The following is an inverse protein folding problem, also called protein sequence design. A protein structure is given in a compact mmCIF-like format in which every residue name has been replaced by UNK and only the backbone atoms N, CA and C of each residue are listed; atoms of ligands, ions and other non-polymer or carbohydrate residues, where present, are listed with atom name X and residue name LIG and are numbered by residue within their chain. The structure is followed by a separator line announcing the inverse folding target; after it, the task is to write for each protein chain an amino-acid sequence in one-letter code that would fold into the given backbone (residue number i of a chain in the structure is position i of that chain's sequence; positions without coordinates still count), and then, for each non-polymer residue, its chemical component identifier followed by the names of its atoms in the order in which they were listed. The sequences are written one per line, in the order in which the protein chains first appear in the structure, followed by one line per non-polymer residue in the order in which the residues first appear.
data_IF_537744497410
#
_entry.id   IF_537744497410
#
_cell.length_a   1.000
_cell.length_b   1.000
_cell.length_c   1.000
_cell.angle_alpha   90.00
_cell.angle_beta   90.00
_cell.angle_gamma   90.00
#
_symmetry.space_group_name_H-M   'P 1'
#
loop_
_entity.id
_entity.type
_entity.pdbx_description
1 polymer ?
#
# COMPACT_ATOMS: atom_id res chain seq x y z
N UNK A 1 3.00 -6.04 10.28
CA UNK A 1 1.78 -5.99 8.97
C UNK A 1 2.02 -7.56 7.73
N UNK A 2 2.44 -7.56 7.41
CA UNK A 2 3.21 -8.80 6.50
C UNK A 2 2.98 -10.02 7.01
N UNK A 3 2.58 -10.84 6.69
CA UNK A 3 2.78 -12.14 6.89
C UNK A 3 3.81 -12.72 6.25
N UNK A 4 2.79 -13.22 5.21
CA UNK A 4 4.62 -13.96 4.25
C UNK A 4 4.03 -13.07 2.51
N UNK A 5 5.10 -13.04 2.07
CA UNK A 5 4.57 -13.11 0.34
C UNK A 5 5.15 -14.36 -0.14
N UNK A 6 3.70 -14.04 -1.39
CA UNK A 6 3.61 -15.79 -2.06
C UNK A 6 4.30 -15.06 -3.78
N UNK A 7 5.12 -15.83 -4.29
CA UNK A 7 5.64 -15.05 -5.45
C UNK A 7 5.26 -16.59 -6.35
N UNK A 8 4.59 -16.26 -7.12
CA UNK A 8 4.50 -17.31 -8.31
C UNK A 8 4.61 -16.59 -10.10
N UNK A 9 5.73 -17.20 -10.65
CA UNK A 9 6.28 -17.28 -12.00
C UNK A 9 5.53 -17.98 -12.60
N UNK A 10 5.31 -17.30 -13.55
CA UNK A 10 4.28 -17.87 -15.30
C UNK A 10 2.75 -17.18 -14.69
N UNK A 11 2.38 -17.98 -16.02
CA UNK A 11 0.95 -17.00 -16.39
C UNK A 11 0.28 -17.91 -15.15
N UNK A 12 -0.52 -16.66 -14.62
CA UNK A 12 -1.48 -16.86 -13.25
C UNK A 12 -2.96 -15.89 -13.81
N UNK A 13 -2.88 -15.52 -15.42
CA UNK A 13 -3.80 -15.23 -15.63
C UNK A 13 -5.65 -15.48 -15.08
N UNK A 14 -5.32 -16.83 -15.40
CA UNK A 14 -6.43 -17.50 -15.12
C UNK A 14 -7.29 -17.45 -13.88
N UNK A 15 -6.37 -16.76 -12.80
CA UNK A 15 -6.78 -16.36 -11.24
C UNK A 15 -6.69 -15.04 -10.85
N UNK A 16 -5.63 -14.36 -11.62
CA UNK A 16 -5.29 -13.01 -10.75
C UNK A 16 -5.78 -12.24 -11.96
N UNK A 17 -6.24 -12.38 -13.13
CA UNK A 17 -6.79 -11.04 -13.99
C UNK A 17 -5.54 -11.58 -15.36
N UNK A 18 -6.19 -11.00 -16.45
CA UNK A 18 -5.25 -10.43 -17.46
C UNK A 18 -3.69 -10.09 -17.27
N UNK A 19 -3.53 -8.99 -16.56
CA UNK A 19 -2.29 -8.60 -16.00
C UNK A 19 -1.28 -9.30 -15.44
N UNK A 20 -1.53 -10.90 -14.78
CA UNK A 20 -0.69 -11.76 -13.98
C UNK A 20 -0.18 -12.32 -15.36
N UNK A 21 0.08 -12.10 -16.57
CA UNK A 21 1.05 -13.08 -17.43
C UNK A 21 2.45 -13.32 -17.15
N UNK A 22 3.27 -12.08 -16.71
CA UNK A 22 4.78 -12.69 -16.04
C UNK A 22 4.44 -13.24 -14.32
N UNK A 23 3.69 -13.42 -13.87
CA UNK A 23 3.53 -13.93 -12.54
C UNK A 23 2.62 -12.56 -11.98
N UNK A 24 2.57 -13.40 -10.26
CA UNK A 24 2.03 -12.33 -9.14
C UNK A 24 2.68 -12.93 -8.04
N UNK A 25 2.81 -11.25 -7.39
CA UNK A 25 3.39 -11.48 -5.84
C UNK A 25 2.12 -10.93 -5.51
N UNK A 26 1.62 -12.12 -4.78
CA UNK A 26 0.59 -12.20 -3.46
C UNK A 26 0.76 -11.75 -1.72
N UNK A 27 0.14 -10.62 -1.67
CA UNK A 27 1.01 -10.32 -0.27
C UNK A 27 0.03 -10.71 0.46
N UNK A 28 0.39 -11.62 1.73
CA UNK A 28 -0.56 -11.77 2.75
C UNK A 28 -0.52 -11.05 3.56
N UNK A 29 -1.65 -10.52 4.94
CA UNK A 29 -1.48 -9.49 5.68
C UNK A 29 -1.73 -10.18 6.90
N UNK A 30 -1.21 -9.89 7.91
CA UNK A 30 -1.23 -10.88 9.38
C UNK A 30 -3.10 -10.65 9.79
N UNK A 31 -3.58 -11.43 10.30
CA UNK A 31 -4.84 -11.81 11.27
C UNK A 31 -4.73 -11.40 12.23
N UNK A 32 -5.48 -10.96 12.88
CA UNK A 32 -5.33 -11.01 14.56
C UNK A 32 -5.85 -11.70 15.15
N UNK A 33 -5.05 -12.87 15.71
CA UNK A 33 -5.45 -14.47 16.06
C UNK A 33 -5.51 -14.66 17.85
N UNK A 34 -4.46 -13.51 18.13
CA UNK A 34 -4.17 -13.10 19.45
C UNK A 34 -3.58 -11.79 20.12
N UNK A 35 -4.19 -11.41 21.12
CA UNK A 35 -3.94 -10.33 22.40
C UNK A 35 -2.67 -9.99 22.27
N UNK A 36 -1.82 -9.39 21.43
CA UNK A 36 -0.55 -9.04 21.53
C UNK A 36 -0.20 -7.29 21.09
N UNK A 37 1.23 -6.65 21.55
CA UNK A 37 1.15 -5.61 21.58
C UNK A 37 3.07 -5.61 21.24
N UNK A 38 3.22 -4.74 19.95
CA UNK A 38 5.22 -4.50 20.06
C UNK A 38 4.94 -3.28 19.80
N UNK A 39 5.88 -2.56 20.16
CA UNK A 39 6.48 -0.90 19.97
C UNK A 39 8.27 -1.11 19.80
N UNK A 40 8.78 -0.67 18.58
CA UNK A 40 10.07 -1.10 18.13
C UNK A 40 10.75 0.25 17.55
N UNK A 41 12.06 0.36 18.03
CA UNK A 41 12.41 1.63 17.34
C UNK A 41 13.86 1.10 16.40
N UNK A 42 13.86 1.72 15.89
CA UNK A 42 15.44 1.82 14.81
C UNK A 42 16.08 2.81 14.88
N UNK A 43 17.27 3.17 15.35
CA UNK A 43 18.13 4.22 15.12
C UNK A 43 19.30 3.72 13.97
N UNK A 44 19.22 3.74 12.60
CA UNK A 44 20.60 3.85 11.70
C UNK A 44 21.34 5.14 11.47
N UNK A 45 22.65 5.16 11.58
CA UNK A 45 23.89 5.61 11.50
C UNK A 45 23.98 5.33 10.18
N UNK A 46 24.16 6.75 9.24
CA UNK A 46 24.49 6.69 7.95
C UNK A 46 25.99 7.18 7.99
N UNK A 47 27.11 7.21 7.41
CA UNK A 47 27.88 7.82 6.56
C UNK A 47 28.55 8.31 8.46
N UNK A 48 29.43 7.41 8.75
CA UNK A 48 29.92 7.88 9.59
C UNK A 48 29.38 8.53 11.17
N UNK A 49 28.03 8.09 11.42
CA UNK A 49 27.32 9.08 11.95
C UNK A 49 27.15 10.72 11.52
N UNK A 50 27.39 10.94 10.12
CA UNK A 50 27.19 12.26 10.10
C UNK A 50 24.86 12.62 9.58
N UNK A 51 24.25 11.57 9.18
CA UNK A 51 23.05 11.51 9.22
C UNK A 51 22.70 10.37 9.85
N UNK A 52 20.90 10.39 10.40
CA UNK A 52 20.65 9.65 10.78
C UNK A 52 18.69 9.07 10.62
N UNK A 53 18.28 8.16 10.26
CA UNK A 53 17.26 7.31 10.36
C UNK A 53 16.93 6.84 11.54
N UNK A 54 15.88 7.63 11.70
CA UNK A 54 14.73 6.97 12.60
C UNK A 54 13.58 6.51 12.16
N UNK A 55 13.22 5.51 13.28
CA UNK A 55 12.30 4.36 13.01
C UNK A 55 11.59 3.72 13.73
N UNK A 56 10.07 4.17 14.09
CA UNK A 56 9.27 3.96 15.31
C UNK A 56 8.29 3.24 14.51
N UNK A 57 7.79 2.22 14.91
CA UNK A 57 6.12 0.83 14.58
C UNK A 57 5.92 0.74 16.10
N UNK A 58 4.57 0.48 15.36
CA UNK A 58 3.79 0.03 16.70
C UNK A 58 2.68 -0.95 15.95
N UNK A 59 2.63 -2.11 16.78
CA UNK A 59 1.66 -3.24 15.69
C UNK A 59 0.87 -3.70 17.79
N UNK A 60 -0.41 -3.75 17.14
CA UNK A 60 -1.42 -4.62 18.20
C UNK A 60 -2.15 -5.17 17.45
N UNK A 61 -2.42 -5.95 18.24
CA UNK A 61 -4.06 -6.85 17.86
C UNK A 61 -4.75 -7.22 19.68
N UNK A 62 -5.88 -6.87 18.93
CA UNK A 62 -6.76 -7.43 20.22
C UNK A 62 -7.99 -8.61 19.78
N UNK A 63 -8.36 -9.50 19.95
CA UNK A 63 -9.04 -10.47 19.55
C UNK A 63 -9.92 -10.77 21.04
N UNK A 64 -11.22 -10.82 20.77
CA UNK A 64 -12.47 -11.30 21.82
C UNK A 64 -11.70 -12.98 22.35
N UNK A 65 -12.79 -12.96 23.07
CA UNK A 65 -12.21 -14.53 23.74
C UNK A 65 -12.86 -15.61 22.72
N UNK A 66 -14.03 -15.32 22.13
CA UNK A 66 -14.47 -16.44 21.27
C UNK A 66 -13.94 -16.27 19.98
N UNK A 67 -13.22 -15.49 19.86
CA UNK A 67 -12.17 -15.35 18.32
C UNK A 67 -13.71 -15.25 17.26
N UNK A 68 -14.58 -14.27 17.59
CA UNK A 68 -15.45 -13.74 16.62
C UNK A 68 -15.00 -12.59 16.20
N UNK A 69 -14.54 -11.67 16.81
CA UNK A 69 -13.71 -10.22 16.52
C UNK A 69 -12.31 -10.28 17.18
N UNK A 70 -11.83 -9.46 15.88
CA UNK A 70 -10.47 -9.43 16.25
C UNK A 70 -10.25 -7.78 15.41
N UNK A 71 -9.15 -7.15 16.16
CA UNK A 71 -8.92 -5.87 15.95
C UNK A 71 -7.06 -5.69 15.52
N UNK A 72 -6.51 -5.21 14.59
CA UNK A 72 -5.10 -5.32 13.88
C UNK A 72 -4.90 -4.00 14.00
N UNK A 73 -4.38 -3.13 14.30
CA UNK A 73 -4.17 -1.99 14.55
C UNK A 73 -2.14 -1.17 14.12
N UNK A 74 -1.99 -0.83 13.04
CA UNK A 74 -0.29 -0.52 13.25
C UNK A 74 -0.30 0.50 12.87
N UNK A 75 0.86 0.86 13.15
CA UNK A 75 1.46 2.48 13.02
C UNK A 75 2.92 2.65 12.40
N UNK A 76 3.60 3.34 11.87
CA UNK A 76 5.35 3.70 12.01
C UNK A 76 5.24 5.17 11.49
N UNK A 77 6.19 6.04 12.08
CA UNK A 77 7.09 7.04 11.97
C UNK A 77 8.63 6.88 11.87
N UNK A 78 8.70 7.48 10.56
CA UNK A 78 10.13 7.14 10.37
C UNK A 78 10.60 8.71 9.83
N UNK A 79 11.58 8.97 10.25
CA UNK A 79 12.45 10.43 9.81
C UNK A 79 14.20 10.23 9.64
N UNK A 80 14.64 9.99 7.97
CA UNK A 80 15.55 10.46 7.67
C UNK A 80 16.26 11.35 7.17
N UNK A 81 17.31 12.09 7.93
CA UNK A 81 18.34 13.17 7.59
C UNK A 81 18.75 12.81 6.22
N UNK A 82 18.81 14.32 5.43
CA UNK A 82 19.85 13.71 4.23
C UNK A 82 21.01 13.70 3.99
N UNK A 83 21.84 13.13 3.36
CA UNK A 83 22.96 12.29 3.54
C UNK A 83 23.66 12.86 2.33
N UNK A 84 24.69 13.84 2.41
CA UNK A 84 25.74 13.85 1.14
C UNK A 84 26.76 13.22 1.40
N UNK A 85 27.41 12.17 0.26
CA UNK A 85 28.42 11.04 1.24
C UNK A 85 30.05 12.00 0.64
N UNK A 86 29.83 12.69 -0.40
CA UNK A 86 31.10 13.51 -1.03
C UNK A 86 31.45 15.11 -0.64
N UNK A 87 30.74 15.62 -0.15
CA UNK A 87 30.54 17.10 0.65
C UNK A 87 30.18 18.08 -0.71
N UNK A 88 29.93 17.61 -1.76
CA UNK A 88 30.05 18.03 -3.02
C UNK A 88 28.05 19.20 -2.78
N UNK A 89 27.57 19.15 -1.61
CA UNK A 89 26.94 19.79 -1.25
C UNK A 89 25.12 19.04 -1.96
N UNK A 90 25.13 18.38 -2.70
CA UNK A 90 23.90 17.22 -2.99
C UNK A 90 23.73 16.06 -2.36
N UNK A 91 22.57 15.50 -1.99
CA UNK A 91 22.59 14.11 -1.32
C UNK A 91 22.13 13.28 -2.26
N UNK A 92 23.05 12.18 -1.84
CA UNK A 92 22.77 10.62 -2.54
C UNK A 92 21.93 10.25 -1.80
N UNK A 93 21.49 10.48 -0.68
CA UNK A 93 20.29 10.29 0.47
C UNK A 93 19.43 11.07 0.64
N UNK A 94 18.17 11.17 0.21
CA UNK A 94 17.29 12.13 0.03
C UNK A 94 16.99 12.26 1.43
N UNK A 95 16.44 13.54 2.17
CA UNK A 95 15.43 13.50 3.52
C UNK A 95 14.33 13.03 3.02
N UNK A 96 13.87 12.25 4.02
CA UNK A 96 12.29 11.27 4.36
C UNK A 96 11.76 11.86 5.77
N UNK A 97 10.72 12.06 5.51
CA UNK A 97 9.55 11.50 6.78
C UNK A 97 8.23 11.20 5.96
N UNK A 98 8.13 9.59 6.85
CA UNK A 98 6.80 8.87 6.48
C UNK A 98 5.95 8.55 7.99
N UNK A 99 4.73 8.86 7.16
CA UNK A 99 4.13 8.44 8.91
C UNK A 99 2.78 7.60 8.25
N UNK A 100 2.62 7.01 8.81
CA UNK A 100 1.38 5.42 8.31
C UNK A 100 0.77 5.01 9.52
N UNK A 101 -0.31 4.99 9.47
CA UNK A 101 -1.47 4.74 10.64
C UNK A 101 -2.70 3.93 9.49
N UNK A 102 -2.82 2.83 10.37
CA UNK A 102 -3.72 1.86 9.76
C UNK A 102 -4.45 1.02 10.99
N UNK A 103 -5.78 -0.32 10.46
CA UNK A 103 -5.70 -0.64 10.98
C UNK A 103 -6.93 -1.98 9.81
N UNK A 104 -6.85 -3.43 10.63
CA UNK A 104 -7.71 -4.78 9.71
C UNK A 104 -8.82 -4.79 11.20
N UNK A 105 -9.80 -5.72 10.78
CA UNK A 105 -10.67 -5.90 11.62
C UNK A 105 -11.03 -7.15 10.84
N UNK A 106 -11.73 -7.98 11.98
CA UNK A 106 -12.93 -9.02 10.86
C UNK A 106 -14.15 -9.38 12.11
N UNK A 107 -15.06 -9.47 12.01
CA UNK A 107 -16.23 -10.23 12.29
C UNK A 107 -16.99 -11.26 12.01
N UNK A 108 -16.82 -12.19 12.25
CA UNK A 108 -17.79 -13.51 12.36
C UNK A 108 -19.17 -13.45 12.72
N UNK A 109 -19.87 -13.08 11.54
CA UNK A 109 -21.61 -13.34 11.86
C UNK A 109 -22.21 -14.28 12.37
N UNK A 110 -21.34 -15.51 11.73
CA UNK A 110 -21.96 -16.76 12.09
C UNK A 110 -20.51 -17.65 12.12
N UNK A 111 -20.48 -18.87 12.41
CA UNK A 111 -19.37 -20.09 12.35
C UNK A 111 -19.28 -20.03 10.97
N UNK A 112 -19.73 -19.62 9.47
CA UNK A 112 -19.62 -19.92 8.34
C UNK A 112 -19.45 -18.22 7.97
N UNK A 113 -20.04 -17.18 8.30
CA UNK A 113 -19.62 -16.02 7.46
C UNK A 113 -18.50 -14.84 8.26
N UNK A 114 -17.78 -14.40 7.47
CA UNK A 114 -16.91 -13.33 8.27
C UNK A 114 -17.00 -12.36 7.27
N UNK A 115 -16.75 -11.47 7.90
CA UNK A 115 -16.44 -9.70 7.51
C UNK A 115 -15.16 -9.30 7.65
N UNK A 116 -14.59 -8.67 6.84
CA UNK A 116 -13.02 -8.26 7.10
C UNK A 116 -13.16 -6.62 6.35
N UNK A 117 -12.84 -6.10 7.69
CA UNK A 117 -12.74 -4.18 6.78
C UNK A 117 -11.09 -3.93 7.20
N UNK A 118 -10.60 -3.36 6.42
CA UNK A 118 -9.15 -2.95 6.43
C UNK A 118 -9.18 -0.82 6.18
N UNK A 119 -8.22 -0.57 6.81
CA UNK A 119 -7.99 0.93 6.16
C UNK A 119 -6.77 1.50 6.53
N UNK A 120 -5.82 2.42 5.95
CA UNK A 120 -4.83 2.46 6.33
C UNK A 120 -4.54 4.40 5.68
N UNK A 121 -3.91 5.01 6.25
CA UNK A 121 -3.09 6.43 5.71
C UNK A 121 -1.71 6.54 5.85
N UNK A 122 -1.43 7.35 4.95
CA UNK A 122 0.16 7.29 4.63
C UNK A 122 0.24 8.63 4.17
N UNK A 123 1.07 9.27 5.06
CA UNK A 123 2.11 10.79 4.51
C UNK A 123 3.52 10.50 4.83
N UNK A 124 3.89 10.71 3.06
CA UNK A 124 5.47 11.02 2.96
C UNK A 124 5.58 11.99 2.52
N UNK A 125 7.02 12.84 2.75
CA UNK A 125 7.80 13.89 2.09
C UNK A 125 8.95 13.31 1.94
N UNK A 126 9.78 13.25 0.83
CA UNK A 126 10.98 12.70 0.54
C UNK A 126 11.65 14.38 -0.28
N UNK A 127 12.77 15.06 -0.09
CA UNK A 127 13.90 15.79 -0.60
C UNK A 127 14.90 15.47 -0.70
N UNK A 128 15.15 15.33 -1.89
CA UNK A 128 16.82 15.22 -2.17
C UNK A 128 17.39 16.74 -3.40
N UNK A 129 18.36 16.27 -3.88
CA UNK A 129 19.45 17.41 -4.03
C UNK A 129 19.81 18.42 -3.28
N UNK A 130 20.45 19.92 -3.53
CA UNK A 130 20.63 20.96 -2.82
C UNK A 130 19.94 21.27 -2.19
N UNK A 131 20.06 22.56 -1.27
CA UNK A 131 19.72 23.13 -0.47
C UNK A 131 18.52 22.44 0.52
N UNK A 132 18.57 22.06 1.30
CA UNK A 132 17.09 20.59 1.30
C UNK A 132 16.18 22.15 2.51
N UNK A 133 16.67 23.34 2.97
CA UNK A 133 16.18 23.97 3.29
C UNK A 133 15.61 24.69 3.30
N UNK A 134 15.43 25.16 1.88
CA UNK A 134 14.86 26.36 0.96
C UNK A 134 13.74 25.38 0.07
N UNK A 135 12.64 26.59 -0.01
CA UNK A 135 11.85 25.18 -1.27
C UNK A 135 12.62 25.04 -2.60
N UNK A 136 11.98 23.95 -3.25
CA UNK A 136 12.36 23.17 -4.33
C UNK A 136 13.31 23.83 -5.34
N UNK A 137 12.04 25.27 -6.00
CA UNK A 137 12.61 25.76 -7.50
C UNK A 137 13.65 26.48 -6.64
N UNK A 138 14.22 27.12 -5.68
CA UNK A 138 15.51 27.78 -4.95
C UNK A 138 16.54 27.13 -4.97
N UNK A 139 16.77 25.62 -5.40
CA UNK A 139 17.77 24.91 -5.20
C UNK A 139 18.06 24.73 -6.91
N UNK A 140 19.70 24.71 -7.21
CA UNK A 140 20.06 24.23 -8.38
C UNK A 140 19.62 22.77 -9.11
N UNK A 141 19.45 21.95 -8.12
CA UNK A 141 18.83 20.95 -8.20
C UNK A 141 17.75 20.05 -7.73
N UNK A 142 16.68 19.94 -7.14
CA UNK A 142 16.02 19.49 -6.89
C UNK A 142 15.12 18.24 -7.21
N UNK A 143 14.43 16.68 -6.32
CA UNK A 143 14.07 16.12 -6.35
C UNK A 143 12.59 16.59 -4.76
N UNK A 144 11.79 16.99 -5.12
CA UNK A 144 10.57 16.90 -3.91
C UNK A 144 9.57 16.09 -4.13
N UNK A 145 8.85 15.18 -3.12
CA UNK A 145 7.27 14.36 -3.33
C UNK A 145 6.79 14.47 -1.90
N UNK A 146 5.33 15.03 -2.33
CA UNK A 146 4.65 14.82 -0.43
C UNK A 146 3.33 13.56 -1.45
N UNK A 147 3.25 12.64 -0.60
CA UNK A 147 2.10 11.83 -0.54
C UNK A 147 1.44 11.87 0.21
N UNK A 148 0.08 11.95 -0.30
CA UNK A 148 -0.79 11.63 0.93
C UNK A 148 -1.98 10.68 0.42
N UNK A 149 -1.79 9.26 1.04
CA UNK A 149 -2.62 7.78 0.50
C UNK A 149 -3.49 7.70 1.77
N UNK A 150 -4.49 7.49 1.14
CA UNK A 150 -5.88 6.55 1.81
C UNK A 150 -6.32 5.34 1.22
N UNK A 151 -6.24 4.21 1.79
CA UNK A 151 -6.48 2.99 1.46
C UNK A 151 -7.60 1.75 2.43
N UNK A 152 -8.38 1.25 1.95
CA UNK A 152 -9.23 0.33 2.20
C UNK A 152 -9.84 -0.60 1.42
N UNK A 153 -10.21 -1.57 2.16
CA UNK A 153 -11.32 -2.37 1.74
C UNK A 153 -12.15 -2.98 2.47
N UNK A 154 -13.09 -3.91 1.94
CA UNK A 154 -14.31 -4.97 2.78
C UNK A 154 -14.36 -5.97 2.05
N UNK A 155 -14.34 -7.29 2.85
CA UNK A 155 -14.31 -8.37 2.02
C UNK A 155 -15.33 -9.66 2.81
N UNK A 156 -16.24 -9.87 2.60
CA UNK A 156 -17.25 -11.19 3.37
C UNK A 156 -17.21 -12.09 2.43
N UNK A 157 -17.02 -13.13 3.01
CA UNK A 157 -16.84 -14.17 3.11
C UNK A 157 -17.60 -15.44 3.84
N UNK A 158 -17.84 -16.38 3.15
CA UNK A 158 -19.52 -17.73 3.24
C UNK A 158 -18.34 -18.79 2.86
N UNK A 159 -19.08 -19.93 3.73
CA UNK A 159 -18.46 -21.17 3.91
C UNK A 159 -19.75 -21.70 4.03
N UNK A 160 -20.07 -22.94 2.93
CA UNK A 160 -21.12 -23.48 3.41
C UNK A 160 -21.06 -24.83 4.79
N UNK A 161 -21.80 -24.99 5.39
CA UNK A 161 -21.80 -25.91 6.63
C UNK A 161 -21.62 -27.54 5.84
N UNK A 162 -21.69 -27.96 4.46
CA UNK A 162 -21.14 -29.15 4.15
C UNK A 162 -19.62 -28.75 3.31
N UNK A 163 -19.02 -27.83 3.81
CA UNK A 163 -17.36 -27.48 3.01
C UNK A 163 -17.52 -27.08 1.69
N UNK A 164 -18.62 -27.25 0.89
CA UNK A 164 -18.52 -27.76 -0.52
C UNK A 164 -18.27 -26.44 -1.57
N UNK A 165 -19.12 -24.94 -0.65
CA UNK A 165 -19.15 -23.97 -1.38
C UNK A 165 -18.45 -23.06 -0.65
N UNK A 166 -17.84 -22.09 -1.20
CA UNK A 166 -16.96 -21.03 -0.47
C UNK A 166 -17.83 -19.83 -1.35
N UNK A 167 -17.66 -18.54 -1.15
CA UNK A 167 -18.07 -17.12 -1.76
C UNK A 167 -17.20 -16.11 -1.38
N UNK A 168 -16.72 -15.58 -1.73
CA UNK A 168 -15.68 -14.26 -1.25
C UNK A 168 -16.29 -13.34 -2.17
N UNK A 169 -16.44 -12.30 -1.61
CA UNK A 169 -17.12 -10.94 -2.57
C UNK A 169 -16.48 -9.70 -1.98
N UNK A 170 -15.87 -8.81 -2.18
CA UNK A 170 -14.77 -7.77 -1.99
C UNK A 170 -14.96 -6.71 -2.80
N UNK A 171 -14.53 -5.47 -2.16
CA UNK A 171 -14.12 -3.86 -2.76
C UNK A 171 -12.89 -3.57 -1.67
N UNK A 172 -12.28 -2.77 -2.44
CA UNK A 172 -11.14 -2.12 -2.10
C UNK A 172 -10.99 -0.64 -2.92
N UNK A 173 -11.06 0.53 -2.39
CA UNK A 173 -10.32 1.69 -2.90
C UNK A 173 -8.80 2.49 -2.26
N UNK A 174 -8.56 2.95 -3.35
CA UNK A 174 -6.79 3.44 -2.53
C UNK A 174 -7.31 4.98 -3.65
N UNK A 175 -6.99 6.38 -2.76
CA UNK A 175 -6.94 7.15 -3.38
C UNK A 175 -5.56 8.06 -3.01
N UNK A 176 -4.78 8.17 -3.74
CA UNK A 176 -3.16 9.30 -3.50
C UNK A 176 -3.28 10.42 -4.31
N UNK A 177 -3.00 11.39 -3.32
CA UNK A 177 -2.96 13.02 -3.66
C UNK A 177 -1.14 12.64 -3.65
N UNK A 178 -0.42 13.45 -4.75
CA UNK A 178 1.07 13.78 -4.61
C UNK A 178 1.28 14.85 -5.21
N UNK A 179 1.95 15.79 -4.25
CA UNK A 179 2.89 16.81 -4.91
C UNK A 179 3.72 16.54 -5.33
N UNK A 180 4.96 17.18 -6.54
CA UNK A 180 6.07 16.92 -7.09
C UNK A 180 6.86 18.18 -7.58
N UNK A 181 8.47 18.12 -7.14
CA UNK A 181 9.11 18.87 -7.90
C UNK A 181 9.87 18.13 -8.63
N UNK A 182 10.41 18.05 -9.55
CA UNK A 182 11.16 17.52 -10.37
C UNK A 182 12.13 18.29 -11.20
N UNK A 183 12.93 19.36 -10.44
CA UNK A 183 13.71 20.55 -11.74
C UNK A 183 15.21 20.57 -10.88
N UNK A 184 16.05 21.30 -11.91
CA UNK A 184 16.96 22.32 -11.93
C UNK A 184 17.09 23.22 -12.63
N UNK A 185 17.99 24.39 -12.17
CA UNK A 185 18.36 25.93 -12.85
C UNK A 185 16.88 26.71 -12.05
N UNK A 186 16.48 26.58 -10.96
CA UNK A 186 15.74 27.19 -10.32
C UNK A 186 13.74 27.20 -11.30
N UNK A 187 13.73 26.04 -11.90
CA UNK A 187 12.51 26.56 -12.74
C UNK A 187 11.17 26.07 -12.01
N UNK A 188 10.49 26.93 -12.20
CA UNK A 188 9.24 27.07 -11.09
C UNK A 188 8.08 26.49 -12.51
N UNK A 189 8.42 26.12 -13.42
CA UNK A 189 7.43 25.08 -13.87
C UNK A 189 7.50 23.69 -13.71
N UNK A 190 8.42 23.31 -12.97
CA UNK A 190 9.02 21.67 -12.66
C UNK A 190 8.09 21.17 -11.92
N UNK A 191 7.14 22.09 -11.09
CA UNK A 191 5.92 21.54 -10.09
C UNK A 191 4.74 20.74 -10.76
N UNK A 192 4.62 19.70 -10.29
CA UNK A 192 3.71 18.95 -10.59
C UNK A 192 2.24 18.75 -9.51
N UNK A 193 0.89 18.03 -9.89
CA UNK A 193 0.03 17.82 -9.29
C UNK A 193 -0.54 16.45 -9.61
N UNK A 194 -0.43 15.18 -9.17
CA UNK A 194 -0.76 13.80 -9.60
C UNK A 194 -1.97 13.55 -8.15
N UNK A 195 -3.16 13.31 -9.05
CA UNK A 195 -4.30 12.66 -8.25
C UNK A 195 -4.62 11.47 -8.70
N UNK A 196 -4.83 10.36 -8.03
CA UNK A 196 -5.30 8.80 -8.40
C UNK A 196 -6.05 8.40 -7.56
N UNK A 197 -7.45 7.23 -7.85
CA UNK A 197 -8.47 7.05 -7.58
C UNK A 197 -8.40 5.69 -7.92
N UNK A 198 -7.79 4.85 -7.27
CA UNK A 198 -8.02 3.40 -8.05
C UNK A 198 -9.05 2.88 -7.19
N UNK A 199 -10.08 2.08 -7.59
CA UNK A 199 -11.24 1.03 -6.85
C UNK A 199 -11.42 -0.36 -7.81
N UNK A 200 -11.23 -1.39 -7.02
CA UNK A 200 -11.74 -2.52 -7.05
C UNK A 200 -12.77 -3.74 -6.41
N UNK A 201 -13.55 -3.97 -7.21
CA UNK A 201 -14.64 -4.85 -6.62
C UNK A 201 -14.79 -6.61 -7.39
N UNK A 202 -15.07 -7.79 -7.25
CA UNK A 202 -15.13 -8.88 -7.38
C UNK A 202 -15.82 -9.48 -6.30
N UNK A 203 -16.07 -10.97 -6.68
CA UNK A 203 -16.97 -11.97 -6.54
C UNK A 203 -16.19 -12.81 -7.06
N UNK A 204 -15.30 -14.09 -5.98
CA UNK A 204 -15.39 -15.79 -6.22
C UNK A 204 -15.89 -16.62 -5.52
N UNK A 205 -16.47 -17.43 -6.74
CA UNK A 205 -16.88 -18.96 -5.80
C UNK A 205 -16.52 -19.86 -6.13
N UNK A 206 -16.37 -20.89 -5.28
CA UNK A 206 -15.21 -22.12 -5.40
C UNK A 206 -15.97 -23.34 -5.00
N UNK A 207 -16.19 -24.35 -5.74
CA UNK A 207 -17.21 -25.41 -5.73
C UNK A 207 -16.28 -26.68 -5.46
N UNK A 208 -16.31 -27.01 -4.14
CA UNK A 208 -15.88 -28.48 -3.76
C UNK A 208 -16.32 -29.79 -4.70
N UNK A 209 -16.12 -30.47 -5.56
CA UNK A 209 -15.80 -31.70 -5.63
C UNK A 209 -15.37 -32.99 -4.73
N UNK A 210 -16.20 -33.75 -4.27
CA UNK A 210 -15.87 -35.30 -3.34
C UNK A 210 -14.87 -35.66 -4.39
N UNK A 211 -15.50 -36.21 -5.50
CA UNK A 211 -14.48 -36.40 -6.74
C UNK A 211 -15.17 -36.10 -8.19
N UNK A 212 -14.31 -35.97 -9.00
CA UNK A 212 -14.50 -35.29 -10.13
C UNK A 212 -13.87 -36.41 -11.34
N UNK A 213 -14.37 -36.73 -11.94
CA UNK A 213 -13.75 -38.08 -12.87
C UNK A 213 -13.10 -39.14 -11.79
N UNK A 214 -11.84 -39.09 -11.53
CA UNK A 214 -10.78 -39.69 -10.65
C UNK A 214 -10.14 -39.15 -9.22
N UNK A 215 -10.44 -38.03 -8.87
CA UNK A 215 -9.77 -37.07 -8.01
C UNK A 215 -10.80 -36.25 -7.45
N UNK A 216 -10.55 -35.61 -6.10
CA UNK A 216 -11.38 -34.51 -5.36
C UNK A 216 -10.79 -33.70 -6.44
N UNK A 217 -11.62 -32.22 -6.65
CA UNK A 217 -11.45 -31.05 -7.60
C UNK A 217 -11.96 -30.09 -7.02
N UNK A 218 -11.36 -29.15 -7.18
CA UNK A 218 -11.84 -27.22 -7.02
C UNK A 218 -12.48 -26.88 -7.82
N UNK A 219 -13.72 -26.61 -8.35
CA UNK A 219 -13.56 -25.85 -9.37
C UNK A 219 -14.31 -23.90 -8.99
N UNK A 220 -12.61 -23.17 -9.41
CA UNK A 220 -13.25 -21.82 -9.19
C UNK A 220 -13.66 -21.03 -10.26
N UNK A 221 -14.90 -19.47 -10.28
CA UNK A 221 -15.16 -18.74 -10.72
C UNK A 221 -15.29 -17.87 -10.18
N UNK A 222 -15.11 -16.45 -10.97
CA UNK A 222 -14.93 -15.02 -10.36
C UNK A 222 -15.45 -13.88 -11.45
N UNK A 223 -15.48 -13.11 -10.87
CA UNK A 223 -15.76 -11.96 -11.84
C UNK A 223 -15.15 -10.60 -10.88
N UNK A 224 -14.27 -9.43 -11.49
CA UNK A 224 -13.72 -8.83 -10.81
C UNK A 224 -13.48 -7.29 -12.02
N UNK A 225 -14.24 -5.88 -11.36
CA UNK A 225 -14.17 -4.81 -11.93
C UNK A 225 -13.15 -3.67 -11.30
N UNK A 226 -12.39 -3.67 -12.27
CA UNK A 226 -10.92 -2.19 -11.84
C UNK A 226 -11.33 -1.26 -12.41
N UNK A 227 -11.06 -0.41 -11.81
CA UNK A 227 -11.22 1.09 -12.02
C UNK A 227 -10.08 1.57 -11.47
N UNK A 228 -9.45 2.88 -12.58
CA UNK A 228 -8.15 3.30 -12.28
C UNK A 228 -8.49 4.79 -12.86
N UNK A 229 -8.53 5.81 -11.93
CA UNK A 229 -8.65 7.06 -12.79
C UNK A 229 -7.35 8.42 -12.06
N UNK A 230 -6.72 8.47 -13.30
CA UNK A 230 -5.37 8.98 -12.95
C UNK A 230 -5.51 10.76 -13.71
N UNK A 231 -5.23 11.72 -13.04
CA UNK A 231 -4.97 13.01 -13.35
C UNK A 231 -3.88 13.31 -12.90
N UNK A 232 -2.93 13.84 -13.93
CA UNK A 232 -1.84 14.69 -13.90
C UNK A 232 -1.68 15.67 -14.17
N UNK A 233 -1.12 16.71 -13.68
CA UNK A 233 -1.45 18.16 -13.78
C UNK A 233 -0.20 18.71 -13.60
N UNK A 234 0.80 19.27 -14.69
CA UNK A 234 1.92 19.83 -14.41
C UNK A 234 1.80 21.80 -14.48
N UNK A 235 2.46 22.23 -13.63
CA UNK A 235 2.14 23.51 -13.40
C UNK A 235 3.21 24.19 -14.80
N UNK A 236 2.44 25.17 -15.33
CA UNK A 236 3.17 26.00 -16.47
C UNK A 236 3.40 28.09 -16.02
N UNK A 237 3.81 28.60 -15.90
CA UNK A 237 4.01 29.93 -15.91
C UNK A 237 2.57 30.13 -16.81
N UNK A 238 2.23 29.96 -17.37
CA UNK A 238 0.89 30.14 -18.86
C UNK A 238 -0.67 29.40 -18.14
N UNK A 239 -0.28 28.67 -16.86
CA UNK A 239 -1.67 27.71 -16.13
C UNK A 239 -1.15 26.40 -16.16
N UNK A 240 -2.69 25.55 -15.40
CA UNK A 240 -2.24 24.43 -15.62
C UNK A 240 -2.44 23.56 -17.06
N UNK A 241 -1.66 22.77 -16.77
CA UNK A 241 -1.41 21.64 -18.54
C UNK A 241 -2.18 20.46 -17.48
N UNK A 242 -3.38 19.85 -18.24
CA UNK A 242 -3.92 18.76 -17.66
C UNK A 242 -3.31 17.90 -19.12
N UNK A 243 -2.43 16.55 -18.51
CA UNK A 243 -2.32 15.31 -19.71
C UNK A 243 -3.52 14.68 -19.58
N UNK A 244 -4.36 14.60 -20.06
CA UNK A 244 -5.15 13.26 -20.45
C UNK A 244 -4.43 12.17 -19.79
N UNK A 245 -4.55 11.37 -19.48
CA UNK A 245 -4.27 9.65 -19.15
C UNK A 245 -5.09 9.18 -20.46
N UNK A 246 -4.10 8.69 -21.30
CA UNK A 246 -4.51 7.48 -22.66
C UNK A 246 -4.17 5.91 -22.22
#
# INVERSE_FOLDING_TARGET
MIERVEVMRGGGSALFGSSAIAGTINIITKEPLRNSGQLAHTLTAVGDASAFDNNTTLNASLVTDDQRAGLYVFGQNRYRSGYDHDDDGYTEMPKLKNQTVGFRSYFKTSTYTKLTFEYHHMQEFRRGGNLLNRPPHEADIAEQLEHSINGGGLKFDYFSPDEKHRLSVFSSAQHTDRDSYYGGGKDLNAYGKTTDLTFMAGAQYVYRFDQLLFMPSDLTSGVEYNRDGLEDNMWTTTGIRNKPST
#
